data_IF_480755358406
#
_entry.id   IF_480755358406
#
_cell.length_a   1.000
_cell.length_b   1.000
_cell.length_c   1.000
_cell.angle_alpha   90.00
_cell.angle_beta   90.00
_cell.angle_gamma   90.00
#
_symmetry.space_group_name_H-M   'P 1'
#
loop_
_entity.id
_entity.type
_entity.pdbx_description
1 polymer ?
#
# COMPACT_ATOMS: atom_id res chain seq x y z
N UNK A 1 -44.21 -29.11 54.24
CA UNK A 1 -44.40 -27.56 53.50
C UNK A 1 -42.80 -27.98 53.44
N UNK A 2 -42.26 -28.46 52.18
CA UNK A 2 -40.54 -28.58 51.80
C UNK A 2 -40.78 -27.64 50.48
N UNK A 3 -39.94 -27.04 50.35
CA UNK A 3 -39.58 -26.22 49.06
C UNK A 3 -38.16 -26.09 48.62
N UNK A 4 -38.34 -27.03 47.31
CA UNK A 4 -37.09 -27.48 46.45
C UNK A 4 -36.80 -26.27 45.43
N UNK A 5 -35.73 -25.68 45.89
CA UNK A 5 -35.00 -24.54 44.96
C UNK A 5 -34.13 -25.44 44.02
N UNK A 6 -34.64 -25.36 42.95
CA UNK A 6 -33.40 -25.71 41.51
C UNK A 6 -32.87 -24.96 41.16
N UNK A 7 -31.46 -24.86 41.38
CA UNK A 7 -30.38 -23.92 40.80
C UNK A 7 -30.32 -24.22 39.51
N UNK A 8 -30.73 -23.71 38.19
CA UNK A 8 -30.53 -23.81 37.23
C UNK A 8 -29.08 -23.15 36.76
N UNK A 9 -27.98 -23.56 36.40
CA UNK A 9 -26.69 -23.34 36.36
C UNK A 9 -26.75 -22.75 35.08
N UNK A 10 -26.60 -21.66 34.36
CA UNK A 10 -26.55 -21.24 32.73
C UNK A 10 -24.83 -21.31 32.78
N UNK A 11 -24.67 -22.32 31.78
CA UNK A 11 -22.87 -22.29 31.06
C UNK A 11 -23.25 -21.09 30.02
N UNK A 12 -22.51 -20.16 30.17
CA UNK A 12 -21.72 -19.20 29.52
C UNK A 12 -20.78 -19.55 28.46
N UNK A 13 -21.02 -20.48 27.58
CA UNK A 13 -20.32 -20.96 26.39
C UNK A 13 -19.33 -19.28 25.86
N UNK A 14 -18.55 -19.24 26.58
CA UNK A 14 -17.62 -17.95 25.78
C UNK A 14 -17.34 -18.84 24.58
N UNK A 15 -17.72 -18.10 23.15
CA UNK A 15 -17.35 -18.00 22.25
C UNK A 15 -15.70 -17.70 22.02
N UNK A 16 -14.76 -18.87 22.14
CA UNK A 16 -13.37 -18.13 21.61
C UNK A 16 -13.29 -17.87 20.10
N UNK A 17 -13.42 -16.36 19.39
CA UNK A 17 -13.55 -16.20 18.30
C UNK A 17 -11.21 -16.36 17.87
N UNK A 18 -11.34 -17.15 17.55
CA UNK A 18 -9.65 -17.40 16.61
C UNK A 18 -9.75 -16.43 15.59
N UNK A 19 -8.94 -15.56 16.14
CA UNK A 19 -8.77 -14.76 15.31
C UNK A 19 -7.78 -15.50 13.76
N UNK A 20 -8.14 -15.63 12.45
CA UNK A 20 -7.16 -16.32 11.82
C UNK A 20 -6.18 -15.14 11.24
N UNK A 21 -5.09 -15.73 10.88
CA UNK A 21 -4.33 -14.68 9.80
C UNK A 21 -4.87 -14.26 8.73
N UNK A 22 -5.04 -12.76 8.48
CA UNK A 22 -5.48 -11.92 7.38
C UNK A 22 -4.11 -12.59 5.70
N UNK A 23 -4.78 -12.92 4.70
CA UNK A 23 -3.85 -12.87 3.62
C UNK A 23 -3.91 -11.73 2.71
N UNK A 24 -2.83 -11.00 2.30
CA UNK A 24 -2.64 -10.19 1.66
C UNK A 24 -2.56 -11.36 0.15
N UNK A 25 -3.14 -10.30 -0.26
CA UNK A 25 -2.97 -11.51 -2.17
C UNK A 25 -1.29 -9.81 -2.71
N UNK A 26 -0.40 -9.99 -2.82
CA UNK A 26 -0.24 -9.48 -3.84
C UNK A 26 0.75 -9.81 -4.70
N UNK A 27 0.00 -8.85 -5.94
CA UNK A 27 -0.36 -9.04 -7.39
C UNK A 27 0.21 -8.31 -8.26
N UNK A 28 1.74 -8.50 -8.95
CA UNK A 28 2.43 -7.83 -9.82
C UNK A 28 1.42 -7.60 -11.72
N UNK A 29 1.05 -6.79 -12.00
CA UNK A 29 0.04 -6.50 -12.75
C UNK A 29 0.96 -5.07 -14.08
N UNK A 30 2.03 -5.04 -13.32
CA UNK A 30 3.09 -4.16 -14.34
C UNK A 30 3.80 -4.76 -15.40
N UNK A 31 4.01 -3.78 -16.70
CA UNK A 31 4.65 -5.02 -17.86
C UNK A 31 6.20 -5.12 -17.29
N UNK A 32 6.73 -4.55 -15.88
CA UNK A 32 7.89 -5.13 -15.53
C UNK A 32 7.97 -6.03 -14.29
N UNK A 33 9.00 -6.53 -14.02
CA UNK A 33 9.34 -7.42 -12.51
C UNK A 33 9.22 -5.94 -11.38
N UNK A 34 8.65 -6.21 -10.32
CA UNK A 34 8.42 -5.83 -9.25
C UNK A 34 9.20 -6.83 -8.43
N UNK A 35 10.22 -6.02 -7.25
CA UNK A 35 10.16 -6.33 -5.84
C UNK A 35 9.44 -5.79 -4.75
N UNK A 36 7.85 -6.99 -4.58
CA UNK A 36 7.50 -6.70 -3.52
C UNK A 36 7.73 -6.81 -2.51
N UNK A 37 7.73 -5.94 -1.77
CA UNK A 37 8.44 -5.81 0.10
C UNK A 37 7.03 -5.48 0.89
N UNK A 38 7.51 -5.95 2.17
CA UNK A 38 6.48 -6.26 3.25
C UNK A 38 7.56 -6.06 4.51
N UNK A 39 6.62 -5.04 5.62
CA UNK A 39 7.10 -4.88 7.15
C UNK A 39 5.97 -4.56 7.84
N UNK A 40 5.75 -6.41 8.38
CA UNK A 40 6.82 -7.42 8.51
C UNK A 40 6.32 -8.20 7.41
N UNK A 41 7.11 -9.27 7.00
CA UNK A 41 6.79 -10.40 5.68
C UNK A 41 8.14 -10.56 4.90
N UNK A 42 9.37 -9.58 4.74
CA UNK A 42 10.20 -9.54 3.86
C UNK A 42 9.59 -9.25 2.63
N UNK A 43 10.42 -9.56 1.43
CA UNK A 43 10.15 -9.49 0.10
C UNK A 43 10.11 -10.66 -0.84
N UNK A 44 9.53 -10.48 -2.09
CA UNK A 44 9.28 -11.19 -3.58
C UNK A 44 9.53 -10.74 -4.89
N UNK A 45 10.12 -11.37 -5.69
CA UNK A 45 10.34 -11.22 -6.86
C UNK A 45 9.04 -11.34 -7.55
N UNK A 46 8.33 -10.78 -8.40
CA UNK A 46 7.41 -10.71 -8.74
C UNK A 46 7.72 -9.96 -10.31
N UNK A 47 7.56 -11.34 -11.03
CA UNK A 47 7.11 -11.17 -12.78
C UNK A 47 5.21 -10.46 -12.97
N UNK A 48 5.04 -10.12 -14.12
CA UNK A 48 3.83 -9.72 -14.36
C UNK A 48 3.36 -10.96 -14.38
N UNK A 49 1.95 -10.77 -13.57
CA UNK A 49 0.64 -11.60 -13.29
C UNK A 49 1.19 -12.62 -12.38
N UNK A 50 2.20 -12.67 -11.73
CA UNK A 50 2.63 -13.33 -10.87
C UNK A 50 2.17 -12.61 -9.32
N UNK A 51 2.10 -13.56 -8.33
CA UNK A 51 1.09 -13.20 -7.00
C UNK A 51 1.88 -14.06 -5.77
N UNK A 52 1.98 -12.60 -4.61
CA UNK A 52 2.43 -13.72 -3.33
C UNK A 52 1.72 -13.51 -2.25
N UNK A 53 1.20 -14.42 -1.78
CA UNK A 53 0.40 -14.64 -0.50
C UNK A 53 1.05 -14.51 0.93
N UNK A 54 0.78 -13.45 1.60
CA UNK A 54 1.10 -12.96 2.50
C UNK A 54 0.54 -13.06 3.86
N UNK A 55 0.87 -13.81 4.83
CA UNK A 55 -0.28 -13.82 5.80
C UNK A 55 0.52 -13.48 7.43
N UNK A 56 -0.88 -12.27 7.61
CA UNK A 56 -0.59 -11.47 8.60
C UNK A 56 -1.27 -11.42 9.78
N UNK A 57 -0.59 -11.43 10.73
CA UNK A 57 -1.70 -11.95 12.24
C UNK A 57 -2.15 -10.99 12.72
N UNK A 58 -3.71 -11.08 13.22
CA UNK A 58 -4.06 -10.07 13.83
C UNK A 58 -3.77 -9.19 15.14
N UNK A 59 -3.75 -8.19 15.35
CA UNK A 59 -3.25 -7.25 15.88
C UNK A 59 -2.06 -6.82 15.69
N UNK A 60 -1.04 -6.75 13.78
CA UNK A 60 -0.20 -6.18 13.77
C UNK A 60 -0.67 -4.88 12.87
N UNK A 61 0.39 -4.02 13.46
CA UNK A 61 0.14 -2.83 13.10
C UNK A 61 1.39 -1.83 12.44
N UNK A 62 1.31 -0.54 12.32
CA UNK A 62 2.40 0.06 11.79
C UNK A 62 3.17 -0.55 10.24
N UNK A 63 2.33 -1.79 10.04
CA UNK A 63 2.99 -2.62 8.72
C UNK A 63 2.33 -2.11 7.36
N UNK A 64 3.62 -1.98 6.16
CA UNK A 64 3.70 -1.65 5.18
C UNK A 64 3.66 -3.23 3.89
N UNK A 65 3.03 -2.50 2.70
CA UNK A 65 3.40 -3.73 1.40
C UNK A 65 3.63 -2.47 0.60
N UNK A 66 5.19 -2.54 -0.23
CA UNK A 66 5.04 -1.77 -1.22
C UNK A 66 5.96 -2.11 -2.44
N UNK A 67 6.01 -1.80 -3.75
CA UNK A 67 6.65 -2.08 -4.86
C UNK A 67 7.91 -1.32 -4.65
N UNK A 68 9.09 -2.54 -4.78
CA UNK A 68 10.53 -2.09 -5.13
C UNK A 68 10.84 -1.92 -7.34
N UNK A 69 11.44 -1.27 -7.63
CA UNK A 69 11.96 -1.63 -8.73
C UNK A 69 13.19 -1.21 -8.93
N UNK A 70 13.81 -1.32 -10.48
CA UNK A 70 15.14 -1.39 -10.86
C UNK A 70 16.20 -2.02 -9.81
N UNK A 71 15.95 -3.35 -9.36
CA UNK A 71 16.36 -4.00 -8.16
C UNK A 71 17.20 -4.76 -9.30
N UNK A 72 18.49 -4.92 -8.69
CA UNK A 72 19.58 -6.31 -8.57
C UNK A 72 20.17 -6.90 -7.29
N UNK A 73 19.71 -8.25 -6.95
CA UNK A 73 20.38 -8.54 -6.44
C UNK A 73 20.84 -9.90 -6.49
N UNK A 74 22.35 -10.18 -6.08
CA UNK A 74 22.76 -11.49 -5.87
C UNK A 74 22.39 -12.83 -5.62
N UNK A 75 22.91 -13.94 -5.41
CA UNK A 75 22.39 -15.30 -5.49
C UNK A 75 21.58 -15.88 -3.45
N UNK A 76 22.85 -14.54 -3.01
CA UNK A 76 22.10 -14.13 -1.36
C UNK A 76 21.33 -13.42 -1.06
N UNK A 77 20.75 -12.76 -1.97
CA UNK A 77 19.64 -11.79 -1.79
C UNK A 77 20.16 -9.96 -1.69
N UNK A 78 21.60 -10.12 -1.50
CA UNK A 78 22.05 -8.87 -1.30
C UNK A 78 22.12 -8.06 -2.28
N UNK A 79 22.15 -6.60 -2.24
CA UNK A 79 21.85 -5.41 -3.06
C UNK A 79 21.10 -4.97 -3.35
N UNK A 80 20.57 -4.04 -4.12
CA UNK A 80 20.14 -2.79 -4.43
C UNK A 80 18.51 -2.16 -5.00
N UNK A 81 17.88 -1.53 -4.89
CA UNK A 81 16.55 -1.27 -5.42
C UNK A 81 17.22 0.37 -5.82
N UNK A 82 16.30 0.89 -6.84
CA UNK A 82 16.44 2.50 -7.29
C UNK A 82 15.40 2.95 -6.73
N UNK A 83 14.13 2.61 -6.58
CA UNK A 83 12.98 2.64 -5.51
C UNK A 83 12.87 2.05 -4.79
N UNK A 84 12.49 2.27 -3.31
CA UNK A 84 11.56 1.57 -2.53
C UNK A 84 12.81 0.53 -1.45
N UNK A 85 14.26 0.84 -1.83
CA UNK A 85 15.18 -0.16 -1.06
C UNK A 85 15.03 -0.26 0.06
N UNK A 86 15.38 -1.70 0.70
CA UNK A 86 15.19 -1.93 2.28
C UNK A 86 16.12 -2.33 2.82
N UNK A 87 16.93 -2.22 3.86
CA UNK A 87 17.52 -2.68 4.79
C UNK A 87 17.30 -4.28 4.93
N UNK A 88 17.82 -4.98 4.78
CA UNK A 88 17.87 -6.83 4.37
C UNK A 88 17.86 -7.18 3.02
N UNK A 89 18.25 -6.16 2.50
CA UNK A 89 17.96 -6.53 0.64
C UNK A 89 16.37 -7.25 -0.58
N UNK A 90 16.87 -8.06 -0.66
CA UNK A 90 15.84 -9.12 -0.88
C UNK A 90 14.75 -9.07 0.22
N UNK A 91 14.85 -9.66 1.37
CA UNK A 91 14.24 -9.95 2.52
C UNK A 91 14.18 -8.67 3.73
N UNK A 92 13.25 -7.92 2.97
CA UNK A 92 13.14 -6.31 3.85
C UNK A 92 12.67 -6.37 5.23
N UNK A 93 14.08 -6.17 6.13
CA UNK A 93 13.91 -5.87 7.97
C UNK A 93 13.34 -4.80 8.27
N UNK A 94 12.56 -3.71 7.50
CA UNK A 94 12.20 -2.67 7.90
C UNK A 94 11.72 -1.72 6.70
N UNK A 95 11.09 -0.55 7.06
CA UNK A 95 10.81 0.39 5.95
C UNK A 95 11.55 0.32 4.16
N UNK A 96 10.85 0.94 3.28
CA UNK A 96 11.66 1.58 2.50
C UNK A 96 12.20 2.60 1.76
N UNK A 97 12.89 2.47 0.84
CA UNK A 97 13.60 4.34 1.23
C UNK A 97 12.69 5.03 0.22
N UNK A 98 12.02 6.11 0.49
CA UNK A 98 11.10 7.01 -0.59
C UNK A 98 11.83 7.53 -1.94
N UNK A 99 11.31 7.08 -3.04
CA UNK A 99 9.72 7.43 -3.52
C UNK A 99 9.50 5.58 -3.42
N UNK A 100 8.38 5.57 -2.58
CA UNK A 100 7.53 4.26 -2.88
C UNK A 100 6.23 4.66 -2.45
N UNK A 101 5.17 3.97 -3.34
CA UNK A 101 3.67 4.30 -2.95
C UNK A 101 3.46 3.20 -1.33
N UNK A 102 2.72 3.26 -1.00
CA UNK A 102 2.34 2.77 0.23
C UNK A 102 1.00 1.88 0.34
N UNK A 103 0.86 0.84 0.76
CA UNK A 103 0.03 -0.03 0.98
C UNK A 103 0.01 0.19 2.97
N UNK A 104 -0.57 0.98 3.65
CA UNK A 104 -0.60 0.90 5.15
C UNK A 104 -1.52 0.34 5.39
N UNK A 105 -1.27 -0.53 6.77
CA UNK A 105 -2.57 -1.06 7.63
C UNK A 105 -1.97 -1.38 8.90
N UNK A 106 -3.34 -1.79 9.54
CA UNK A 106 -2.95 -2.36 11.24
C UNK A 106 -4.66 -3.11 11.69
N UNK A 107 -3.98 -4.57 11.33
CA UNK A 107 -5.42 -5.25 11.71
C UNK A 107 -5.50 -5.74 13.24
N UNK A 108 -7.22 -5.81 12.92
CA UNK A 108 -8.00 -5.96 14.34
C UNK A 108 -7.49 -5.17 15.73
N UNK A 109 -7.85 -3.71 15.18
CA UNK A 109 -7.17 -2.56 16.02
C UNK A 109 -8.93 -2.23 17.24
N UNK A 110 -9.02 -0.80 17.12
CA UNK A 110 -10.20 -0.67 18.03
C UNK A 110 -11.29 -1.10 17.21
N UNK A 111 -12.34 -1.59 17.95
CA UNK A 111 -13.41 -1.79 17.79
C UNK A 111 -13.81 -2.87 16.67
N UNK A 112 -12.42 -3.99 16.34
CA UNK A 112 -12.74 -5.15 15.63
C UNK A 112 -12.73 -4.99 14.31
N UNK A 113 -12.03 -3.54 13.98
CA UNK A 113 -11.50 -3.36 12.74
C UNK A 113 -10.02 -3.21 12.32
N UNK A 114 -10.22 -3.82 11.21
CA UNK A 114 -8.81 -3.26 10.31
C UNK A 114 -8.80 -1.80 10.15
N UNK A 115 -8.05 -1.23 9.88
CA UNK A 115 -7.57 0.34 9.72
C UNK A 115 -6.28 0.01 8.15
N UNK A 116 -6.83 0.77 6.91
CA UNK A 116 -5.93 0.59 6.15
C UNK A 116 -6.03 1.69 4.95
N UNK A 117 -5.10 1.89 4.30
CA UNK A 117 -4.88 2.96 3.37
C UNK A 117 -3.54 2.78 2.75
N UNK A 118 -3.81 4.24 1.43
CA UNK A 118 -2.40 4.30 0.58
C UNK A 118 -1.96 5.18 0.86
N UNK A 119 -0.51 5.46 0.66
CA UNK A 119 0.34 6.65 0.99
C UNK A 119 0.94 6.94 0.33
N UNK A 120 1.39 8.40 0.08
CA UNK A 120 2.04 9.18 -0.84
C UNK A 120 2.90 9.99 0.32
N UNK A 121 3.23 9.98 1.35
CA UNK A 121 4.06 10.27 2.57
C UNK A 121 4.81 9.94 2.37
N UNK A 122 5.43 9.24 1.60
CA UNK A 122 6.55 8.41 1.28
C UNK A 122 6.67 8.62 -0.04
N UNK A 123 6.20 9.19 -1.17
CA UNK A 123 6.39 9.58 -1.95
C UNK A 123 5.77 8.14 -3.24
N UNK A 124 6.06 8.43 -4.94
CA UNK A 124 5.00 7.64 -5.16
C UNK A 124 6.23 6.98 -6.23
N UNK A 125 5.75 5.88 -6.44
CA UNK A 125 6.90 5.27 -7.64
C UNK A 125 5.63 4.07 -8.74
N UNK A 126 4.82 3.40 -7.94
CA UNK A 126 4.44 2.25 -8.48
C UNK A 126 2.54 2.44 -8.96
N UNK A 127 1.63 2.73 -9.38
CA UNK A 127 0.38 2.95 -9.11
C UNK A 127 -0.09 1.77 -8.81
N UNK A 128 -1.16 1.54 -7.94
CA UNK A 128 -1.70 0.86 -6.73
C UNK A 128 -3.19 0.94 -6.19
N UNK A 129 -3.73 -0.48 -6.36
CA UNK A 129 -4.88 -0.57 -5.91
C UNK A 129 -4.54 -1.14 -4.55
N UNK A 130 -5.36 -0.82 -3.58
CA UNK A 130 -5.51 -1.78 -2.19
C UNK A 130 -7.33 -1.90 -1.66
N UNK A 131 -7.30 -3.07 -1.36
CA UNK A 131 -8.69 -3.40 -1.14
C UNK A 131 -8.83 -4.61 -0.84
N UNK A 132 -10.05 -4.81 0.18
CA UNK A 132 -10.56 -6.44 1.27
C UNK A 132 -11.00 -7.55 -0.52
N UNK A 133 -10.89 -8.75 0.00
CA UNK A 133 -11.35 -9.69 -1.41
C UNK A 133 -12.69 -10.24 -0.93
N UNK A 134 -12.79 -9.64 0.36
CA UNK A 134 -14.06 -10.75 0.84
C UNK A 134 -15.39 -9.65 0.71
N UNK A 135 -15.35 -8.21 0.34
CA UNK A 135 -16.42 -7.66 -0.36
C UNK A 135 -16.66 -6.71 1.18
N UNK A 136 -17.45 -5.52 0.84
CA UNK A 136 -18.46 -4.84 2.00
C UNK A 136 -17.46 -3.20 2.35
N UNK A 137 -16.28 -3.34 2.33
CA UNK A 137 -15.37 -2.17 2.25
C UNK A 137 -14.68 -1.44 1.35
N UNK A 138 -14.40 -0.10 1.39
CA UNK A 138 -13.99 0.64 -0.03
C UNK A 138 -13.01 0.53 -0.59
N UNK A 139 -12.76 0.49 -1.69
CA UNK A 139 -11.39 0.12 -2.64
C UNK A 139 -10.62 1.16 -2.88
N UNK A 140 -9.64 1.37 -2.27
CA UNK A 140 -8.88 2.08 -2.32
C UNK A 140 -8.18 2.37 -3.57
N UNK A 141 -7.81 3.44 -4.59
CA UNK A 141 -6.84 3.22 -5.87
C UNK A 141 -6.02 4.82 -5.76
N UNK A 142 -4.73 4.07 -6.78
CA UNK A 142 -4.17 5.38 -6.84
C UNK A 142 -3.62 5.25 -8.10
N UNK A 143 -3.72 5.42 -9.41
CA UNK A 143 -3.53 4.91 -10.60
C UNK A 143 -3.29 6.00 -11.33
N UNK A 144 -3.06 7.25 -10.94
CA UNK A 144 -2.35 8.33 -12.01
C UNK A 144 -1.37 8.40 -12.28
N UNK A 145 -1.17 9.35 -13.69
CA UNK A 145 0.69 9.62 -14.15
C UNK A 145 0.86 10.15 -13.26
N UNK A 146 1.11 9.84 -12.02
CA UNK A 146 2.24 11.14 -10.87
C UNK A 146 3.35 11.10 -11.29
N UNK A 147 4.44 9.76 -11.82
CA UNK A 147 5.76 9.82 -12.30
C UNK A 147 5.75 11.00 -13.87
N UNK A 148 4.92 10.63 -14.80
CA UNK A 148 5.47 11.46 -15.70
C UNK A 148 4.74 13.07 -15.37
N UNK A 149 3.81 13.06 -14.54
CA UNK A 149 3.50 14.55 -13.96
C UNK A 149 4.51 15.69 -12.99
N UNK A 150 5.41 14.33 -12.27
CA UNK A 150 5.92 15.04 -11.27
C UNK A 150 6.65 16.53 -11.20
N UNK A 151 5.90 17.08 -10.69
CA UNK A 151 6.88 18.68 -10.35
C UNK A 151 8.26 18.36 -10.16
N UNK A 152 8.73 19.24 -10.63
CA UNK A 152 10.41 19.40 -11.03
C UNK A 152 11.06 18.96 -9.82
N UNK A 153 10.65 19.63 -9.00
CA UNK A 153 11.34 19.83 -7.36
C UNK A 153 11.40 18.49 -6.71
N UNK A 154 10.51 17.56 -6.92
CA UNK A 154 9.95 16.73 -6.21
C UNK A 154 10.41 14.96 -6.74
N UNK A 155 10.85 15.03 -8.46
CA UNK A 155 11.45 14.42 -9.24
C UNK A 155 12.49 13.68 -8.92
N UNK A 156 12.34 12.33 -8.54
CA UNK A 156 13.41 11.39 -8.41
C UNK A 156 13.41 9.93 -9.14
N UNK A 157 14.68 9.23 -9.49
CA UNK A 157 14.96 8.57 -10.55
C UNK A 157 13.61 7.42 -10.33
N UNK A 158 12.67 6.94 -11.18
CA UNK A 158 12.07 6.59 -11.21
C UNK A 158 10.36 6.67 -10.40
N UNK A 159 10.37 7.99 -9.93
CA UNK A 159 9.38 7.86 -8.91
C UNK A 159 9.15 9.57 -8.56
N UNK A 160 8.51 9.64 -7.57
CA UNK A 160 7.89 11.34 -7.42
C UNK A 160 7.96 11.64 -5.62
N UNK A 161 8.98 12.16 -5.33
CA UNK A 161 9.05 11.99 -4.00
C UNK A 161 7.81 13.41 -3.39
N UNK A 162 7.56 12.72 -1.63
CA UNK A 162 6.69 13.90 -1.48
C UNK A 162 7.48 15.17 -0.75
N UNK A 163 7.10 16.25 -0.87
CA UNK A 163 7.45 17.34 -0.47
C UNK A 163 8.17 16.96 1.03
N UNK A 164 7.46 16.43 1.68
CA UNK A 164 8.09 16.14 3.09
C UNK A 164 10.26 15.32 2.91
N UNK A 165 10.05 14.33 2.27
CA UNK A 165 11.11 12.88 1.98
C UNK A 165 12.02 15.43 1.26
N UNK A 166 11.89 15.70 0.62
CA UNK A 166 12.55 16.89 -0.19
C UNK A 166 13.02 17.76 1.11
N UNK A 167 12.00 18.45 1.26
CA UNK A 167 12.52 20.34 2.25
C UNK A 167 12.76 19.41 3.57
N UNK A 168 12.19 18.53 4.30
CA UNK A 168 12.29 18.27 5.45
C UNK A 168 12.09 19.04 6.71
N UNK A 169 10.96 19.87 6.14
CA UNK A 169 10.34 20.82 7.21
C UNK A 169 8.88 20.51 7.67
N UNK A 170 8.53 21.32 8.73
CA UNK A 170 7.30 21.48 9.81
C UNK A 170 5.96 21.43 8.23
N UNK A 171 6.19 22.18 7.34
CA UNK A 171 5.17 22.75 6.55
C UNK A 171 5.13 21.38 5.81
N UNK A 172 5.93 20.35 5.67
CA UNK A 172 5.31 19.62 4.72
C UNK A 172 5.49 18.24 6.00
N UNK A 173 6.17 18.06 6.80
CA UNK A 173 5.89 16.62 7.84
C UNK A 173 5.48 16.31 8.93
N UNK A 174 4.99 17.82 9.40
CA UNK A 174 4.10 17.79 10.26
C UNK A 174 5.08 17.38 11.50
N UNK A 175 5.98 17.58 11.66
CA UNK A 175 6.75 17.33 13.34
C UNK A 175 6.46 18.01 14.24
N UNK A 176 5.67 19.38 14.10
CA UNK A 176 5.40 20.01 15.39
C UNK A 176 4.07 19.58 16.34
N UNK A 177 3.42 18.00 15.90
CA UNK A 177 2.57 17.51 16.36
C UNK A 177 0.67 18.33 15.47
N UNK A 178 -0.23 17.37 16.33
CA UNK A 178 -1.39 17.57 15.60
C UNK A 178 -2.07 18.77 15.06
N UNK A 179 -2.49 19.39 14.24
CA UNK A 179 -3.01 20.67 13.43
C UNK A 179 -1.78 21.59 13.20
N UNK A 180 -0.33 20.79 13.15
CA UNK A 180 0.61 21.96 12.86
C UNK A 180 0.95 21.83 11.51
N UNK A 181 0.38 21.26 10.47
CA UNK A 181 0.47 21.44 8.92
C UNK A 181 -1.18 21.52 8.37
N UNK A 182 -1.22 21.35 7.01
CA UNK A 182 -2.28 21.64 6.70
C UNK A 182 -1.47 21.21 4.78
N UNK A 183 -3.03 21.07 4.05
CA UNK A 183 -2.63 20.96 2.18
C UNK A 183 -1.38 22.12 1.65
N UNK A 184 -0.95 21.72 1.21
CA UNK A 184 0.14 22.45 0.27
C UNK A 184 0.10 22.42 -0.78
N UNK A 185 0.43 22.95 -1.68
CA UNK A 185 0.40 22.58 -2.94
C UNK A 185 1.14 21.91 -3.89
N UNK A 186 2.13 21.18 -3.26
CA UNK A 186 2.36 19.79 -3.79
C UNK A 186 1.91 18.29 -3.39
N UNK A 187 1.43 18.68 -1.72
CA UNK A 187 0.36 17.45 -1.06
C UNK A 187 -0.74 17.57 -2.55
N UNK A 188 -1.48 18.89 -2.68
CA UNK A 188 -2.28 18.85 -3.48
C UNK A 188 -2.17 18.27 -5.10
N UNK A 189 -0.81 18.46 -5.58
CA UNK A 189 -0.62 18.02 -6.80
C UNK A 189 -0.98 16.13 -6.25
N UNK A 190 -0.37 15.47 -5.47
CA UNK A 190 -0.74 14.18 -5.09
C UNK A 190 -2.26 13.86 -5.01
N UNK A 191 -3.16 14.66 -3.79
CA UNK A 191 -4.36 14.30 -4.23
C UNK A 191 -5.25 14.69 -4.54
N UNK A 192 -5.17 15.84 -5.69
CA UNK A 192 -5.99 15.87 -6.78
C UNK A 192 -6.29 14.56 -8.22
N UNK A 193 -4.99 13.78 -7.88
CA UNK A 193 -4.65 12.37 -8.54
C UNK A 193 -4.61 10.94 -8.07
N UNK A 194 -4.78 10.92 -7.00
CA UNK A 194 -5.25 9.76 -5.88
C UNK A 194 -6.12 10.44 -4.44
N UNK A 195 -7.38 10.27 -5.33
CA UNK A 195 -7.92 11.40 -3.81
C UNK A 195 -8.41 10.55 -2.62
N UNK A 196 -7.98 9.18 -3.01
CA UNK A 196 -8.14 7.73 -1.62
C UNK A 196 -6.94 7.91 -0.96
N UNK A 197 -6.15 8.20 -1.78
CA UNK A 197 -4.56 8.16 -0.54
C UNK A 197 -4.32 9.45 -0.12
N UNK A 198 -3.27 9.36 1.62
CA UNK A 198 -2.67 10.21 1.76
C UNK A 198 -1.85 11.13 1.29
N UNK A 199 -1.52 12.10 0.77
CA UNK A 199 -1.28 13.17 0.61
C UNK A 199 -0.03 14.14 1.25
N UNK A 200 -0.42 14.04 2.65
CA UNK A 200 0.63 14.79 3.81
C UNK A 200 0.34 13.96 4.96
N UNK A 201 1.07 14.14 6.22
CA UNK A 201 0.84 13.61 7.90
C UNK A 201 -0.42 12.93 8.17
N UNK A 202 -0.98 14.33 8.02
CA UNK A 202 -2.18 14.41 8.44
C UNK A 202 -3.64 14.75 8.11
N UNK A 203 -3.44 14.01 6.64
CA UNK A 203 -4.91 13.81 5.55
C UNK A 203 -5.81 12.63 6.03
N UNK A 204 -5.69 12.19 7.79
CA UNK A 204 -6.41 11.18 7.97
C UNK A 204 -8.12 11.59 7.32
N UNK A 205 -8.43 12.58 7.30
CA UNK A 205 -10.27 12.37 7.12
C UNK A 205 -10.94 12.19 5.72
N UNK A 206 -9.73 11.77 5.24
CA UNK A 206 -10.16 11.71 3.47
C UNK A 206 -9.52 10.28 2.73
N UNK A 207 -8.65 9.99 3.57
CA UNK A 207 -7.46 8.50 3.53
C UNK A 207 -7.43 7.62 4.37
N UNK A 208 -8.27 7.41 5.67
CA UNK A 208 -8.39 6.30 6.53
C UNK A 208 -9.40 5.27 6.20
N UNK A 209 -9.18 3.90 5.91
CA UNK A 209 -10.64 3.65 5.70
C UNK A 209 -10.38 2.35 6.78
N UNK A 210 -11.32 1.58 7.07
CA UNK A 210 -11.73 0.63 7.37
C UNK A 210 -12.92 -0.78 7.43
N UNK A 211 -12.22 -2.06 7.51
CA UNK A 211 -13.20 -2.51 7.37
C UNK A 211 -13.21 -3.60 8.43
N UNK A 212 -14.27 -5.04 8.66
CA UNK A 212 -14.14 -6.16 9.53
C UNK A 212 -12.75 -6.01 9.95
N UNK A 213 -12.50 -6.97 11.28
CA UNK A 213 -11.40 -7.95 11.28
C UNK A 213 -11.76 -8.74 10.74
N UNK A 214 -10.26 -9.62 10.69
CA UNK A 214 -10.41 -10.95 9.48
C UNK A 214 -10.75 -10.71 8.44
N UNK A 215 -10.65 -9.69 7.72
CA UNK A 215 -10.80 -9.33 6.01
C UNK A 215 -9.48 -9.45 5.59
N UNK A 216 -9.22 -10.55 4.38
CA UNK A 216 -8.66 -10.72 3.36
C UNK A 216 -8.41 -9.48 2.61
N UNK A 217 -7.48 -9.37 1.73
CA UNK A 217 -7.06 -7.81 1.11
C UNK A 217 -6.37 -8.46 0.00
N UNK A 218 -6.50 -7.35 -1.33
CA UNK A 218 -5.73 -7.43 -2.16
C UNK A 218 -4.83 -6.30 -2.37
N UNK A 219 -3.58 -6.48 -2.65
CA UNK A 219 -2.40 -5.11 -2.91
C UNK A 219 -2.23 -5.22 -4.50
N UNK A 220 -2.82 -4.94 -5.38
CA UNK A 220 -2.38 -4.77 -6.79
C UNK A 220 -1.34 -3.70 -7.37
N UNK A 221 -0.45 -3.89 -7.38
CA UNK A 221 0.61 -3.30 -8.42
C UNK A 221 0.01 -2.96 -10.34
N UNK A 222 0.22 -1.32 -10.17
CA UNK A 222 -0.48 -1.10 -12.02
C UNK A 222 -1.77 -1.59 -12.38
N UNK A 223 -2.84 -1.51 -11.69
CA UNK A 223 -4.66 -1.78 -11.39
C UNK A 223 -4.78 -1.87 -13.07
N UNK A 224 -4.47 -0.80 -14.32
CA UNK A 224 -4.74 -0.43 -15.26
C UNK A 224 -4.05 -1.46 -16.42
N UNK A 225 -2.35 -2.06 -15.88
CA UNK A 225 -1.78 -2.43 -16.97
C UNK A 225 -1.00 -1.68 -17.76
N UNK A 226 -0.47 -1.49 -18.66
CA UNK A 226 -0.17 -0.67 -19.83
C UNK A 226 -0.83 0.85 -19.59
N UNK A 227 -0.59 2.37 -19.51
CA UNK A 227 -1.38 3.09 -19.97
C UNK A 227 -1.85 2.62 -21.48
N UNK A 228 -3.03 2.84 -21.32
CA UNK A 228 -4.04 2.42 -22.78
C UNK A 228 -3.55 4.10 -23.47
N UNK A 229 -2.09 3.84 -24.05
CA UNK A 229 -1.99 4.67 -25.17
C UNK A 229 -2.95 4.85 -26.23
N UNK A 230 -3.85 5.63 -26.23
CA UNK A 230 -4.78 5.96 -27.58
C UNK A 230 -4.84 5.45 -28.96
N UNK A 231 -5.29 4.54 -29.43
CA UNK A 231 -5.36 3.64 -30.41
C UNK A 231 -4.66 4.55 -31.85
N UNK A 232 -3.89 5.92 -31.86
CA UNK A 232 -4.25 6.88 -32.72
C UNK A 232 -2.41 6.51 -32.96
N UNK A 233 -1.32 6.21 -32.08
CA UNK A 233 -0.17 5.99 -32.74
C UNK A 233 0.69 4.61 -33.08
N UNK A 234 -0.24 3.35 -33.09
CA UNK A 234 0.22 2.59 -33.60
C UNK A 234 0.41 3.32 -35.67
N UNK A 235 1.67 3.02 -35.97
CA UNK A 235 2.57 3.50 -37.61
C UNK A 235 1.92 2.16 -38.39
N UNK A 236 1.15 2.46 -39.31
CA UNK A 236 0.00 1.81 -40.04
C UNK A 236 1.27 1.02 -40.86
N UNK A 237 1.50 -0.37 -40.56
CA UNK A 237 2.47 -1.21 -41.54
C UNK A 237 1.71 -1.60 -42.87
N UNK A 238 2.10 -0.16 -43.80
CA UNK A 238 1.69 -0.52 -44.77
C UNK A 238 3.10 -1.10 -45.96
N UNK A 239 2.95 -3.05 -45.64
CA UNK A 239 3.74 -3.73 -46.14
C UNK A 239 3.22 -3.61 -47.99
N UNK A 240 3.77 -2.25 -48.75
CA UNK A 240 2.90 -2.83 -50.27
C UNK A 240 4.43 -3.50 -50.71
N UNK A 241 4.23 -4.87 -51.33
CA UNK A 241 4.54 -5.48 -52.37
C UNK A 241 5.20 -4.58 -53.57
N UNK A 242 6.43 -4.40 -54.12
CA UNK A 242 6.45 -4.97 -55.18
C UNK A 242 7.87 -4.50 -55.30
#
# INVERSE_FOLDING_TARGET
MAHSHSLSSLLILASLSLATAANFEIVNNCPYTVWAAASPGGGRRLDRGQTWNLWVNPGTAMARIWGRTGCNFDGSGRGRCQTGDCTGGLNCQGWGVPPNTLAEFALNQYNNLDFYDISLVDGFNIPMDFYPVNGGCHRISCTADINGQCPGPLRAQGGCNNPCTVFKTNEYCCTNGQGSCGPTSYSKFFKERCRDAYSYPQDDPTSTFTCPAGSNYRVLFCPLGEPLLPLHMLPSNTTNQY
#
